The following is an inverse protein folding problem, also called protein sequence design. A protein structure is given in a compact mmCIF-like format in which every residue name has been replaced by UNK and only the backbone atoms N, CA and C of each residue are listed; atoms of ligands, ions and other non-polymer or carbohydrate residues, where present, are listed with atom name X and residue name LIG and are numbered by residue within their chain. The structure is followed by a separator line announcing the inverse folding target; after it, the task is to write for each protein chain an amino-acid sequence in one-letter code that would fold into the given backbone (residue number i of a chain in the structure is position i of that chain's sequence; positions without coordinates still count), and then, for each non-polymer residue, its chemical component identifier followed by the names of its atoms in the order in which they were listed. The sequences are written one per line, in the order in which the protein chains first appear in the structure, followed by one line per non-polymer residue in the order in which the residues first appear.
data_IF_727544271782
#
_entry.id   IF_727544271782
#
_cell.length_a   1.000
_cell.length_b   1.000
_cell.length_c   1.000
_cell.angle_alpha   90.00
_cell.angle_beta   90.00
_cell.angle_gamma   90.00
#
_symmetry.space_group_name_H-M   'P 1'
#
loop_
_entity.id
_entity.type
_entity.pdbx_description
1 polymer ?
#
# COMPACT_ATOMS: atom_id res chain seq x y z
N UNK A 1 8.22 -17.80 -40.79
CA UNK A 1 9.15 -16.83 -39.80
C UNK A 1 8.45 -16.36 -38.42
N UNK A 2 9.00 -16.56 -37.20
CA UNK A 2 8.38 -16.62 -36.17
C UNK A 2 8.72 -14.97 -35.69
N UNK A 3 7.24 -14.53 -35.23
CA UNK A 3 7.38 -12.79 -34.99
C UNK A 3 8.37 -12.93 -33.32
N UNK A 4 9.27 -11.94 -33.40
CA UNK A 4 10.10 -11.76 -31.68
C UNK A 4 9.12 -11.24 -31.10
N UNK A 5 9.05 -11.88 -29.24
CA UNK A 5 8.45 -11.15 -28.55
C UNK A 5 9.32 -9.85 -28.38
N UNK A 6 9.06 -8.62 -27.93
CA UNK A 6 9.56 -7.34 -27.60
C UNK A 6 9.32 -7.02 -26.11
N UNK A 7 8.35 -7.91 -25.50
CA UNK A 7 8.10 -7.51 -24.29
C UNK A 7 6.93 -8.43 -23.91
N UNK A 8 6.40 -8.27 -22.06
CA UNK A 8 5.61 -8.81 -21.46
C UNK A 8 4.59 -7.38 -21.01
N UNK A 9 3.31 -7.96 -20.88
CA UNK A 9 2.37 -7.01 -20.42
C UNK A 9 2.12 -8.22 -18.88
N UNK A 10 2.30 -7.76 -17.69
CA UNK A 10 2.48 -8.44 -17.13
C UNK A 10 1.59 -7.96 -15.86
N UNK A 11 1.03 -8.72 -14.56
CA UNK A 11 -0.25 -9.44 -13.92
C UNK A 11 -0.54 -8.23 -12.78
N UNK A 12 -1.62 -8.08 -12.73
CA UNK A 12 -2.20 -7.13 -11.66
C UNK A 12 -1.11 -6.87 -9.95
N UNK A 13 -1.52 -9.03 -9.47
CA UNK A 13 -0.63 -8.64 -8.39
C UNK A 13 0.71 -8.89 -7.88
N UNK A 14 0.98 -8.23 -6.94
CA UNK A 14 2.64 -7.39 -6.34
C UNK A 14 3.25 -8.75 -6.89
N UNK A 15 2.96 -10.08 -5.97
CA UNK A 15 3.52 -11.11 -5.95
C UNK A 15 3.99 -11.71 -7.04
N UNK A 16 2.97 -12.08 -8.23
CA UNK A 16 3.12 -12.69 -9.59
C UNK A 16 4.12 -11.56 -10.33
N UNK A 17 3.98 -10.23 -10.14
CA UNK A 17 4.84 -9.57 -11.20
C UNK A 17 5.83 -9.08 -10.81
N UNK A 18 6.21 -9.30 -9.39
CA UNK A 18 7.99 -9.46 -8.96
C UNK A 18 8.27 -10.79 -9.53
N UNK A 19 7.96 -11.92 -9.13
CA UNK A 19 8.39 -13.35 -9.77
C UNK A 19 8.57 -13.49 -11.15
N UNK A 20 7.59 -12.85 -12.05
CA UNK A 20 7.83 -12.48 -13.73
C UNK A 20 8.76 -11.38 -13.49
N UNK A 21 8.91 -10.26 -13.17
CA UNK A 21 9.83 -9.34 -13.23
C UNK A 21 11.39 -9.78 -12.89
N UNK A 22 11.79 -10.54 -11.92
CA UNK A 22 12.91 -11.61 -11.43
C UNK A 22 13.05 -12.40 -12.72
N UNK A 23 12.15 -13.01 -13.32
CA UNK A 23 12.80 -13.79 -14.71
C UNK A 23 12.93 -13.09 -16.30
N UNK A 24 11.82 -12.09 -15.99
CA UNK A 24 11.97 -11.02 -17.68
C UNK A 24 13.25 -10.39 -17.39
N UNK A 25 13.21 -9.85 -16.62
CA UNK A 25 14.78 -9.16 -16.20
C UNK A 25 15.80 -10.27 -16.43
N UNK A 26 16.16 -11.47 -16.39
CA UNK A 26 17.22 -12.48 -16.67
C UNK A 26 17.23 -12.35 -17.94
N UNK A 27 16.01 -12.16 -18.72
CA UNK A 27 16.40 -12.84 -20.06
C UNK A 27 16.24 -11.33 -20.53
N UNK A 28 16.49 -10.45 -20.02
CA UNK A 28 16.30 -9.23 -20.65
C UNK A 28 15.01 -8.18 -21.43
N UNK A 29 13.92 -9.16 -21.18
CA UNK A 29 12.72 -8.52 -21.65
C UNK A 29 11.68 -7.52 -21.12
N UNK A 30 11.29 -6.61 -21.77
CA UNK A 30 11.04 -5.59 -20.50
C UNK A 30 9.41 -6.22 -20.95
N UNK A 31 9.63 -5.73 -19.20
CA UNK A 31 7.76 -5.93 -18.42
C UNK A 31 6.88 -4.84 -17.91
N UNK A 32 5.94 -4.60 -18.60
CA UNK A 32 4.82 -3.30 -18.01
C UNK A 32 3.79 -4.30 -17.38
N UNK A 33 3.92 -4.17 -16.24
CA UNK A 33 2.63 -4.59 -14.87
C UNK A 33 1.37 -3.60 -14.93
N UNK A 34 0.48 -3.63 -14.85
CA UNK A 34 -1.11 -2.81 -14.78
C UNK A 34 -1.36 -2.82 -13.99
N UNK A 35 -1.01 -3.53 -12.53
CA UNK A 35 -2.02 -3.02 -11.28
C UNK A 35 -0.97 -3.30 -10.00
N UNK A 36 0.01 -3.59 -10.34
CA UNK A 36 1.01 -3.89 -8.56
C UNK A 36 1.76 -1.99 -8.25
N UNK A 37 1.53 -2.05 -6.95
CA UNK A 37 1.62 -1.25 -6.35
C UNK A 37 2.70 -0.98 -5.07
N UNK A 38 3.63 -1.77 -5.44
CA UNK A 38 4.60 -2.84 -4.45
C UNK A 38 5.96 -1.75 -4.58
N UNK A 39 6.66 -1.37 -3.83
CA UNK A 39 7.66 -0.59 -3.42
C UNK A 39 8.76 -1.09 -4.14
N UNK A 40 9.26 -2.49 -3.40
CA UNK A 40 10.67 -3.13 -4.31
C UNK A 40 10.83 -2.80 -5.64
N UNK A 41 9.75 -3.36 -6.43
CA UNK A 41 10.07 -2.97 -7.71
C UNK A 41 10.11 -1.92 -8.41
N UNK A 42 10.01 -0.74 -7.30
CA UNK A 42 10.88 0.19 -8.12
C UNK A 42 12.69 0.47 -8.25
N UNK A 43 12.72 -0.57 -7.57
CA UNK A 43 14.64 -0.58 -7.53
C UNK A 43 15.00 -0.99 -8.61
N UNK A 44 14.89 -0.19 -9.34
CA UNK A 44 16.15 -0.39 -11.30
C UNK A 44 17.62 -1.20 -11.01
N UNK A 45 18.09 -1.47 -9.27
CA UNK A 45 19.27 -2.25 -9.76
C UNK A 45 18.92 -3.64 -9.51
N UNK A 46 17.36 -4.02 -9.07
CA UNK A 46 17.41 -5.19 -9.02
C UNK A 46 16.16 -5.65 -10.05
N UNK A 47 15.65 -4.67 -10.78
CA UNK A 47 14.29 -4.50 -11.61
C UNK A 47 14.73 -3.78 -13.06
N UNK A 48 16.16 -4.04 -13.73
CA UNK A 48 16.13 -2.61 -14.85
C UNK A 48 14.81 -3.15 -15.84
N UNK A 49 14.54 -4.21 -16.37
CA UNK A 49 13.58 -4.32 -17.28
C UNK A 49 12.38 -4.31 -16.93
N UNK A 50 11.67 -3.85 -15.65
CA UNK A 50 10.40 -3.68 -15.00
C UNK A 50 9.75 -2.38 -15.66
N UNK A 51 8.63 -2.34 -15.40
CA UNK A 51 7.37 -0.98 -15.79
C UNK A 51 6.34 -1.31 -15.39
N UNK A 52 5.41 0.09 -14.77
CA UNK A 52 4.31 -0.09 -14.42
C UNK A 52 3.37 1.19 -15.35
N UNK A 53 2.46 0.78 -15.15
CA UNK A 53 0.97 1.66 -15.01
C UNK A 53 0.78 2.31 -13.75
N UNK A 54 0.61 1.58 -12.80
CA UNK A 54 -0.16 2.09 -11.82
C UNK A 54 1.12 2.65 -10.65
N UNK A 55 0.64 3.62 -10.17
CA UNK A 55 0.99 4.48 -8.90
C UNK A 55 1.80 3.57 -7.94
N UNK A 56 3.12 3.86 -7.22
CA UNK A 56 3.47 3.10 -6.24
C UNK A 56 3.12 3.70 -4.91
N UNK A 57 2.93 2.72 -4.02
CA UNK A 57 1.28 2.92 -2.53
C UNK A 57 2.23 4.02 -2.22
N UNK A 58 3.69 4.61 -2.40
CA UNK A 58 4.32 5.23 -1.42
C UNK A 58 3.32 7.12 -2.21
N UNK A 59 3.28 7.05 -3.15
CA UNK A 59 2.67 8.14 -3.52
C UNK A 59 1.33 8.32 -3.17
N UNK A 60 0.36 7.13 -3.35
CA UNK A 60 -0.62 6.72 -2.55
C UNK A 60 -0.65 7.63 -1.35
N UNK A 61 -0.15 7.11 -0.86
CA UNK A 61 -0.14 7.93 0.64
C UNK A 61 0.43 9.28 1.05
N UNK A 62 1.11 9.66 0.26
CA UNK A 62 1.38 11.07 -0.05
C UNK A 62 0.00 11.82 -0.14
N UNK A 63 -0.66 11.08 -0.93
CA UNK A 63 -1.92 12.38 -0.71
C UNK A 63 -2.72 12.29 0.02
N UNK A 64 -3.44 10.81 0.60
CA UNK A 64 -3.83 10.93 2.08
C UNK A 64 -3.54 11.68 3.00
N UNK A 65 -2.13 12.15 2.82
CA UNK A 65 -0.97 13.21 4.22
C UNK A 65 -2.09 14.52 3.32
N UNK A 66 -1.76 14.72 2.34
CA UNK A 66 -2.52 16.27 1.75
C UNK A 66 -4.02 16.54 2.29
N UNK A 67 -4.70 15.36 2.20
CA UNK A 67 -5.73 15.70 3.18
C UNK A 67 -5.87 15.49 4.22
N UNK A 68 -5.17 15.29 5.13
CA UNK A 68 -5.69 15.05 6.23
C UNK A 68 -4.75 16.15 6.89
N UNK A 69 -3.80 17.12 6.31
CA UNK A 69 -2.78 18.04 6.27
C UNK A 69 -4.34 19.59 5.79
N UNK A 70 -4.51 19.25 4.62
CA UNK A 70 -5.52 20.05 4.19
C UNK A 70 -7.28 20.38 5.25
N UNK A 71 -7.37 19.48 5.64
CA UNK A 71 -8.60 19.23 6.91
C UNK A 71 -7.65 19.34 8.14
N UNK A 72 -6.92 20.02 8.46
CA UNK A 72 -6.02 19.64 9.94
C UNK A 72 -6.70 18.74 10.41
N UNK A 73 -6.67 17.50 10.07
CA UNK A 73 -6.87 16.20 10.96
C UNK A 73 -5.99 15.83 12.04
N UNK A 74 -5.64 16.03 12.86
CA UNK A 74 -4.65 15.37 14.21
C UNK A 74 -4.75 14.66 15.14
N UNK A 75 -6.01 13.71 15.04
CA UNK A 75 -6.67 12.49 15.25
C UNK A 75 -6.52 11.36 14.32
N UNK A 76 -6.43 10.70 13.41
CA UNK A 76 -7.09 9.85 12.80
C UNK A 76 -6.86 7.84 13.12
N UNK A 77 -7.50 7.38 12.79
CA UNK A 77 -7.16 6.00 12.23
C UNK A 77 -7.02 4.90 11.34
N UNK A 78 -6.19 4.24 11.01
CA UNK A 78 -5.72 3.84 10.02
C UNK A 78 -5.98 2.18 9.60
N UNK A 79 -7.05 2.02 8.20
CA UNK A 79 -7.00 0.69 8.26
C UNK A 79 -6.08 0.13 7.15
N UNK A 80 -5.34 -1.06 7.06
CA UNK A 80 -4.86 -1.26 6.46
C UNK A 80 -5.17 -2.82 5.56
N UNK A 81 -5.48 -2.90 4.78
CA UNK A 81 -6.03 -4.26 3.65
C UNK A 81 -4.80 -5.20 3.12
N UNK A 82 -4.35 -6.36 3.09
CA UNK A 82 -3.50 -6.80 2.24
C UNK A 82 -2.48 -6.79 2.42
N UNK A 83 -2.16 -7.96 2.46
CA UNK A 83 -0.32 -8.55 3.32
C UNK A 83 0.67 -7.16 2.98
N UNK A 84 0.86 -7.28 1.70
CA UNK A 84 1.63 -6.47 0.80
C UNK A 84 1.86 -4.62 1.49
N UNK A 85 0.91 -4.54 1.70
CA UNK A 85 0.18 -3.50 2.57
C UNK A 85 0.72 -3.11 4.06
N UNK A 86 0.55 -3.96 4.27
CA UNK A 86 0.92 -4.84 5.81
C UNK A 86 3.03 -4.54 6.00
N UNK A 87 3.49 -5.27 5.05
CA UNK A 87 4.94 -5.10 4.88
C UNK A 87 5.55 -3.68 5.38
N UNK A 88 4.71 -2.84 4.09
CA UNK A 88 5.42 -1.78 4.24
C UNK A 88 4.72 -0.30 5.23
N UNK A 89 3.70 -0.68 5.74
CA UNK A 89 3.39 -0.19 6.72
C UNK A 89 3.63 0.57 7.78
N UNK A 90 5.28 0.05 7.94
CA UNK A 90 5.89 0.90 9.05
C UNK A 90 7.18 2.25 8.06
N UNK A 91 7.08 2.17 7.08
CA UNK A 91 7.65 3.12 6.05
C UNK A 91 6.44 4.47 5.97
N UNK A 92 4.83 3.97 5.77
CA UNK A 92 3.75 4.62 5.30
C UNK A 92 3.68 5.48 6.34
N UNK A 93 3.58 4.89 7.64
CA UNK A 93 3.42 5.39 8.64
C UNK A 93 4.57 6.15 9.07
N UNK A 94 6.06 5.90 9.01
CA UNK A 94 6.63 7.34 9.59
C UNK A 94 6.65 8.37 8.55
N UNK A 95 6.26 8.16 7.07
CA UNK A 95 5.69 9.10 6.54
C UNK A 95 4.86 10.13 6.87
N UNK A 96 3.58 9.39 7.96
CA UNK A 96 2.57 10.05 8.11
C UNK A 96 3.07 10.96 9.54
N UNK A 97 4.20 10.83 10.69
CA UNK A 97 4.11 11.09 11.30
C UNK A 97 5.31 11.96 11.26
N UNK A 98 6.17 12.01 10.37
CA UNK A 98 7.42 12.83 10.21
C UNK A 98 7.23 14.54 10.16
N UNK A 99 6.31 14.73 9.68
CA UNK A 99 5.81 16.31 9.30
C UNK A 99 4.86 17.05 9.83
N UNK A 100 3.88 16.14 10.63
CA UNK A 100 2.45 16.31 10.69
C UNK A 100 2.15 16.42 12.23
N UNK A 101 1.78 17.17 12.96
CA UNK A 101 1.18 16.80 14.70
C UNK A 101 -0.52 15.92 14.20
N UNK A 102 0.06 14.60 14.04
CA UNK A 102 -1.11 13.89 13.64
C UNK A 102 -0.42 12.86 14.63
N UNK A 103 -1.89 12.61 15.52
CA UNK A 103 -1.56 11.29 16.57
C UNK A 103 -2.44 10.13 15.89
N UNK A 104 -2.31 8.83 15.68
CA UNK A 104 -2.57 7.97 14.79
C UNK A 104 -3.10 7.30 16.15
N UNK A 105 -4.47 7.04 16.62
CA UNK A 105 -5.22 6.66 17.95
C UNK A 105 -5.47 5.07 17.42
N UNK A 106 -5.39 4.48 16.25
CA UNK A 106 -5.42 2.99 15.81
C UNK A 106 -5.05 2.42 14.84
N UNK A 107 -4.59 1.19 14.79
CA UNK A 107 -4.41 0.65 13.46
C UNK A 107 -4.89 -0.61 13.27
N UNK A 108 -5.73 -0.73 12.39
CA UNK A 108 -6.07 -2.04 12.02
C UNK A 108 -5.74 -3.19 10.88
N UNK A 109 -5.24 -3.84 10.45
CA UNK A 109 -4.66 -4.92 9.78
C UNK A 109 -5.57 -6.29 9.53
N UNK A 110 -5.99 -6.06 8.40
CA UNK A 110 -6.85 -6.78 7.52
C UNK A 110 -5.86 -7.92 6.83
N UNK A 111 -5.36 -8.99 7.07
CA UNK A 111 -5.41 -10.21 6.12
C UNK A 111 -5.85 -10.43 4.95
N UNK A 112 -5.56 -11.14 3.81
CA UNK A 112 -6.12 -11.81 2.94
C UNK A 112 -7.13 -13.09 3.19
N UNK A 113 -6.94 -13.88 4.34
CA UNK A 113 -7.19 -14.25 4.60
C UNK A 113 -8.60 -14.06 6.41
N UNK A 114 -8.78 -12.83 5.93
CA UNK A 114 -9.50 -12.19 6.77
C UNK A 114 -10.81 -13.24 6.95
N UNK A 115 -11.47 -13.28 8.21
CA UNK A 115 -13.05 -13.30 8.45
C UNK A 115 -14.10 -12.56 8.75
N UNK A 116 -15.15 -12.53 8.92
CA UNK A 116 -16.00 -11.87 9.24
C UNK A 116 -16.00 -11.06 10.87
N UNK A 117 -15.44 -11.81 11.20
CA UNK A 117 -15.44 -12.10 12.89
C UNK A 117 -14.15 -11.04 12.95
N UNK A 118 -13.10 -10.73 12.47
CA UNK A 118 -11.86 -9.96 12.06
C UNK A 118 -12.09 -8.22 11.79
N UNK A 119 -13.48 -8.51 10.85
CA UNK A 119 -13.82 -7.36 10.65
C UNK A 119 -14.82 -6.99 11.70
N UNK A 120 -15.48 -7.49 12.32
CA UNK A 120 -16.68 -6.80 13.12
C UNK A 120 -15.47 -6.22 14.32
N UNK A 121 -14.73 -7.17 15.19
CA UNK A 121 -13.48 -6.80 15.45
C UNK A 121 -12.84 -4.94 15.30
N UNK A 122 -12.65 -5.25 14.00
CA UNK A 122 -12.07 -3.99 13.66
C UNK A 122 -13.11 -2.50 14.42
N UNK A 123 -14.08 -2.79 13.60
CA UNK A 123 -15.43 -1.98 13.59
C UNK A 123 -15.85 -1.64 14.93
N UNK A 124 -15.93 -2.33 15.85
CA UNK A 124 -15.66 -2.55 17.46
C UNK A 124 -15.24 -1.79 17.89
N UNK A 125 -13.73 -1.96 17.58
CA UNK A 125 -12.76 -1.28 18.36
C UNK A 125 -12.55 0.38 17.73
N UNK A 126 -12.52 0.84 16.22
CA UNK A 126 -13.42 1.92 15.94
C UNK A 126 -14.15 2.66 16.62
N UNK A 127 -15.51 1.77 16.90
CA UNK A 127 -16.28 2.70 17.39
C UNK A 127 -16.46 3.21 18.89
N UNK A 128 -15.39 2.12 19.70
CA UNK A 128 -15.18 2.50 21.02
C UNK A 128 -14.22 3.70 21.22
N UNK A 129 -12.99 3.59 20.31
CA UNK A 129 -11.88 4.73 20.38
C UNK A 129 -12.89 6.16 19.91
N UNK A 130 -14.08 6.23 19.08
CA UNK A 130 -15.01 7.04 18.51
C UNK A 130 -15.38 7.39 19.86
N UNK A 131 -16.70 6.92 20.61
CA UNK A 131 -17.01 7.44 21.42
C UNK A 131 -16.10 7.71 22.87
N UNK A 132 -15.11 7.23 22.89
CA UNK A 132 -14.46 7.77 24.25
C UNK A 132 -13.84 8.66 23.82
N UNK A 133 -13.15 9.18 22.55
CA UNK A 133 -12.52 10.06 22.00
C UNK A 133 -13.87 11.85 22.46
N UNK A 134 -14.90 11.53 22.13
CA UNK A 134 -16.03 12.36 21.66
C UNK A 134 -16.23 12.79 23.30
N UNK A 135 -16.87 11.89 24.04
CA UNK A 135 -16.76 12.01 25.43
C UNK A 135 -15.79 12.62 26.43
N UNK A 136 -14.39 12.96 25.73
CA UNK A 136 -13.95 13.87 26.26
C UNK A 136 -13.86 15.23 26.30
N UNK A 137 -14.50 15.49 24.99
CA UNK A 137 -15.21 16.82 24.58
C UNK A 137 -16.40 17.60 25.27
N UNK A 138 -16.71 16.93 25.78
CA UNK A 138 -18.28 17.80 26.70
C UNK A 138 -18.58 17.02 28.23
#
# INVERSE_FOLDING_TARGET
MTTPILGIVGEKSDDISTSLAIYTSSLYFLQISYGTSHVSQSLRQLFPYFYRSRSPVTMQVLVFLDIVAKFRWNYISIIVAGSNFAENYNKIVSKLLFNNEICIGYTGIINDNYTQSNLKEIVLKLKYLFERHYSRWW
#
